data_IF_028880699880
#
_entry.id   IF_028880699880
#
_cell.length_a   1.000
_cell.length_b   1.000
_cell.length_c   1.000
_cell.angle_alpha   90.00
_cell.angle_beta   90.00
_cell.angle_gamma   90.00
#
_symmetry.space_group_name_H-M   'P 1'
#
loop_
_entity.id
_entity.type
_entity.pdbx_description
1 polymer ?
#
# COMPACT_ATOMS: atom_id res chain seq x y z
N UNK A 1 3.12 14.13 6.46
CA UNK A 1 4.13 13.78 6.70
C UNK A 1 4.89 15.07 6.99
N UNK A 2 4.88 16.30 6.00
CA UNK A 2 6.09 17.35 6.18
C UNK A 2 5.84 17.56 7.48
N UNK A 3 4.34 18.11 8.14
CA UNK A 3 4.62 18.78 9.36
C UNK A 3 4.95 17.94 10.65
N UNK A 4 5.00 16.39 10.42
CA UNK A 4 5.75 15.46 11.13
C UNK A 4 7.33 15.82 11.68
N UNK A 5 7.59 15.58 10.10
CA UNK A 5 9.22 16.09 9.64
C UNK A 5 9.87 17.14 10.42
N UNK A 6 8.83 18.61 10.31
CA UNK A 6 9.12 19.96 10.45
C UNK A 6 9.09 19.71 12.16
N UNK A 7 8.32 19.12 13.10
CA UNK A 7 8.13 19.14 14.24
C UNK A 7 9.17 18.06 14.86
N UNK A 8 9.96 17.36 14.17
CA UNK A 8 10.94 16.47 14.65
C UNK A 8 12.43 17.33 13.94
N UNK A 9 12.20 18.30 13.67
CA UNK A 9 13.48 19.68 13.37
C UNK A 9 13.70 19.17 11.76
N UNK A 10 13.31 18.08 11.47
CA UNK A 10 13.69 18.13 9.68
C UNK A 10 13.24 18.91 8.36
N UNK A 11 14.07 19.62 7.42
CA UNK A 11 13.40 20.06 6.59
C UNK A 11 13.02 19.21 5.33
N UNK A 12 11.49 19.15 5.31
CA UNK A 12 10.42 18.39 4.65
C UNK A 12 10.51 18.67 3.20
N UNK A 13 11.65 17.65 2.26
CA UNK A 13 11.13 17.88 0.63
C UNK A 13 9.34 16.87 0.50
N UNK A 14 8.98 17.47 -0.52
CA UNK A 14 8.03 16.89 -0.61
C UNK A 14 7.60 16.41 -1.96
N UNK A 15 7.69 15.23 -2.39
CA UNK A 15 7.68 14.55 -3.48
C UNK A 15 6.37 13.55 -4.29
N UNK A 16 5.42 14.23 -4.51
CA UNK A 16 4.58 12.87 -4.30
C UNK A 16 4.49 12.28 -6.00
N UNK A 17 4.72 10.65 -5.83
CA UNK A 17 5.26 9.81 -6.60
C UNK A 17 3.99 8.74 -7.16
N UNK A 18 2.82 9.13 -6.51
CA UNK A 18 1.85 8.15 -6.97
C UNK A 18 0.25 9.18 -6.59
N UNK A 19 -0.42 9.13 -7.51
CA UNK A 19 -1.88 9.49 -7.18
C UNK A 19 -3.03 7.84 -7.98
N UNK A 20 -4.20 8.59 -6.87
CA UNK A 20 -5.15 7.37 -6.82
C UNK A 20 -5.92 7.88 -8.80
N UNK A 21 -6.13 6.72 -9.49
CA UNK A 21 -7.01 6.86 -10.54
C UNK A 21 -8.14 5.88 -10.76
N UNK A 22 -9.61 6.02 -11.08
CA UNK A 22 -10.50 5.34 -11.65
C UNK A 22 -10.11 4.68 -12.61
N UNK A 23 -10.55 3.25 -12.46
CA UNK A 23 -10.53 2.66 -13.52
C UNK A 23 -11.62 2.93 -15.06
N UNK A 24 -11.05 3.54 -15.99
CA UNK A 24 -12.04 3.82 -17.53
C UNK A 24 -13.20 2.71 -16.95
N UNK A 25 -12.69 1.34 -17.46
CA UNK A 25 -13.41 0.12 -17.24
C UNK A 25 -13.88 -0.33 -15.42
N UNK A 26 -15.10 -0.53 -15.51
CA UNK A 26 -15.14 -1.43 -14.13
C UNK A 26 -16.25 -2.36 -14.30
N UNK A 27 -16.09 -3.45 -15.65
CA UNK A 27 -17.05 -4.53 -15.42
C UNK A 27 -16.60 -5.38 -14.51
N UNK A 28 -15.03 -5.14 -14.18
CA UNK A 28 -15.12 -6.64 -13.09
C UNK A 28 -16.16 -6.11 -11.12
N UNK A 29 -15.86 -5.08 -10.96
CA UNK A 29 -16.82 -4.21 -10.06
C UNK A 29 -18.30 -4.17 -10.43
N UNK A 30 -18.91 -4.33 -12.04
CA UNK A 30 -20.36 -4.35 -11.51
C UNK A 30 -20.69 -5.58 -11.73
N UNK A 31 -19.36 -6.81 -12.70
CA UNK A 31 -19.72 -8.22 -12.68
C UNK A 31 -20.17 -8.76 -10.96
N UNK A 32 -18.79 -8.33 -10.07
CA UNK A 32 -19.03 -8.34 -8.83
C UNK A 32 -20.29 -7.94 -8.24
N UNK A 33 -20.92 -7.09 -8.19
CA UNK A 33 -22.07 -6.35 -7.89
C UNK A 33 -23.25 -7.18 -8.30
N UNK A 34 -23.22 -7.78 -9.56
CA UNK A 34 -24.32 -8.69 -10.33
C UNK A 34 -24.33 -9.79 -8.69
N UNK A 35 -23.40 -10.69 -9.30
CA UNK A 35 -22.70 -11.93 -8.25
C UNK A 35 -22.97 -11.68 -7.13
N UNK A 36 -23.07 -10.52 -5.79
CA UNK A 36 -23.26 -10.01 -4.83
C UNK A 36 -24.32 -10.28 -4.51
N UNK A 37 -25.41 -9.56 -5.42
CA UNK A 37 -26.76 -9.00 -5.48
C UNK A 37 -27.86 -10.38 -5.43
N UNK A 38 -27.25 -11.33 -6.38
CA UNK A 38 -27.20 -12.45 -6.95
C UNK A 38 -27.50 -13.41 -5.73
N UNK A 39 -26.51 -13.50 -4.69
CA UNK A 39 -26.47 -14.26 -3.46
C UNK A 39 -24.71 -15.03 -3.79
N UNK A 40 -23.82 -15.18 -5.06
CA UNK A 40 -23.22 -15.95 -5.61
C UNK A 40 -21.63 -15.61 -5.16
N UNK A 41 -21.41 -14.63 -4.17
CA UNK A 41 -20.51 -14.12 -3.09
C UNK A 41 -21.00 -14.81 -1.99
N UNK A 42 -19.59 -15.57 -1.64
CA UNK A 42 -19.61 -16.10 0.07
C UNK A 42 -18.87 -15.05 1.27
N UNK A 43 -17.66 -14.48 0.71
CA UNK A 43 -16.65 -13.25 1.52
C UNK A 43 -16.30 -12.39 0.46
N UNK A 44 -16.30 -11.33 1.30
CA UNK A 44 -15.95 -9.70 0.71
C UNK A 44 -14.98 -9.76 1.50
N UNK A 45 -13.35 -9.76 0.77
CA UNK A 45 -12.16 -8.92 1.71
C UNK A 45 -11.86 -7.59 0.81
N UNK A 46 -11.57 -7.01 1.55
CA UNK A 46 -11.73 -5.47 1.89
C UNK A 46 -10.27 -5.10 2.50
N UNK A 47 -9.03 -4.67 1.07
CA UNK A 47 -7.99 -4.64 1.68
C UNK A 47 -8.02 -2.72 1.89
N UNK A 48 -8.68 -1.89 1.22
CA UNK A 48 -8.40 -0.43 1.64
C UNK A 48 -9.41 0.33 1.76
N UNK A 49 -9.53 1.31 3.18
CA UNK A 49 -10.65 1.84 3.09
C UNK A 49 -10.92 3.08 1.92
N UNK A 50 -9.91 3.77 1.18
CA UNK A 50 -10.14 4.14 -0.34
C UNK A 50 -11.01 3.25 -1.13
N UNK A 51 -10.16 2.17 -1.57
CA UNK A 51 -11.16 1.07 -2.21
C UNK A 51 -12.25 0.76 -1.55
N UNK A 52 -12.69 0.60 -0.81
CA UNK A 52 -14.00 0.35 -0.10
C UNK A 52 -15.00 1.25 -0.44
N UNK A 53 -14.54 2.86 -0.58
CA UNK A 53 -15.35 3.64 -1.11
C UNK A 53 -15.30 3.63 -2.44
N UNK A 54 -14.31 3.74 -3.24
CA UNK A 54 -14.29 3.26 -4.36
C UNK A 54 -15.05 2.43 -5.36
N UNK A 55 -15.14 1.12 -4.06
CA UNK A 55 -16.10 -0.02 -4.59
C UNK A 55 -17.73 0.68 -4.75
N UNK A 56 -18.17 1.43 -3.55
CA UNK A 56 -19.56 1.58 -3.76
C UNK A 56 -20.16 2.20 -4.52
N UNK A 57 -18.70 3.76 -4.98
CA UNK A 57 -18.69 4.16 -5.92
C UNK A 57 -19.04 3.69 -7.51
N UNK A 58 -18.22 2.85 -7.34
CA UNK A 58 -18.52 1.48 -9.19
C UNK A 58 -19.52 1.34 -9.27
N UNK A 59 -20.09 0.52 -7.96
CA UNK A 59 -20.94 -0.70 -8.28
C UNK A 59 -22.52 0.91 -8.14
N UNK A 60 -22.41 1.41 -7.74
CA UNK A 60 -24.01 2.26 -7.93
C UNK A 60 -24.59 2.54 -9.05
N UNK A 61 -24.36 2.58 -10.06
CA UNK A 61 -25.27 2.49 -10.96
C UNK A 61 -26.07 1.64 -11.58
N UNK A 62 -25.49 -0.05 -11.02
CA UNK A 62 -26.20 -1.14 -10.81
C UNK A 62 -26.56 -1.51 -9.73
N UNK A 63 -26.04 -1.35 -8.70
CA UNK A 63 -26.83 -1.50 -7.31
C UNK A 63 -26.60 -0.93 -6.31
N UNK A 64 -27.98 0.00 -6.20
CA UNK A 64 -28.14 1.26 -5.36
C UNK A 64 -27.63 0.88 -3.78
N UNK A 65 -27.15 2.28 -3.15
CA UNK A 65 -26.73 2.19 -1.67
C UNK A 65 -26.94 1.37 -0.71
N UNK A 66 -28.61 1.38 -0.84
CA UNK A 66 -29.33 0.34 0.17
C UNK A 66 -29.29 -1.44 0.01
N UNK A 67 -29.23 -1.13 -1.46
CA UNK A 67 -29.12 -2.78 -1.61
C UNK A 67 -27.94 -3.10 -2.08
N UNK A 68 -26.84 -2.55 -2.23
CA UNK A 68 -25.70 -3.08 -1.74
C UNK A 68 -24.97 -3.27 -0.35
N UNK A 69 -25.75 -2.23 0.82
CA UNK A 69 -25.27 -2.81 1.80
C UNK A 69 -26.22 -3.87 2.27
N UNK A 70 -27.72 -3.77 2.22
CA UNK A 70 -28.19 -5.71 2.21
C UNK A 70 -27.43 -6.60 2.10
N UNK A 71 -26.98 -6.72 0.68
CA UNK A 71 -26.24 -7.22 0.14
C UNK A 71 -25.33 -7.88 0.84
N UNK A 72 -24.04 -6.80 0.95
CA UNK A 72 -23.22 -6.94 2.01
C UNK A 72 -23.24 -7.45 3.25
N UNK A 73 -24.43 -7.40 3.75
CA UNK A 73 -24.92 -7.83 5.22
C UNK A 73 -25.33 -9.43 5.08
N UNK A 74 -25.19 -9.52 3.69
CA UNK A 74 -25.47 -11.29 3.89
C UNK A 74 -24.43 -12.11 4.07
N UNK A 75 -23.08 -11.32 3.31
CA UNK A 75 -21.62 -11.90 3.15
C UNK A 75 -20.27 -11.39 4.20
N UNK A 76 -19.56 -12.74 4.53
CA UNK A 76 -19.12 -12.50 5.13
C UNK A 76 -17.85 -11.63 5.16
N UNK A 77 -17.97 -10.45 5.93
CA UNK A 77 -16.85 -8.99 5.48
C UNK A 77 -15.49 -9.23 6.14
N UNK A 78 -14.19 -9.27 5.48
CA UNK A 78 -13.41 -8.98 6.27
C UNK A 78 -12.93 -7.84 5.80
N UNK A 79 -11.77 -7.47 6.68
CA UNK A 79 -11.24 -6.06 6.52
C UNK A 79 -9.55 -6.67 6.79
N UNK A 80 -8.38 -6.07 6.02
CA UNK A 80 -7.04 -6.43 6.11
C UNK A 80 -6.63 -5.33 7.21
N UNK A 81 -7.24 -4.60 7.63
CA UNK A 81 -7.11 -3.58 8.64
C UNK A 81 -8.00 -2.10 9.49
N UNK A 82 -7.33 -1.62 10.16
CA UNK A 82 -8.28 -0.25 10.99
C UNK A 82 -9.11 1.02 9.37
N UNK A 83 -8.58 0.89 8.43
CA UNK A 83 -9.13 2.00 7.08
C UNK A 83 -10.50 1.24 6.90
N UNK A 84 -10.42 -0.20 5.74
CA UNK A 84 -11.58 -0.50 5.56
C UNK A 84 -12.94 -0.77 6.56
N UNK A 85 -12.02 -1.08 7.89
CA UNK A 85 -12.98 -1.29 9.19
C UNK A 85 -13.97 0.12 9.10
N UNK A 86 -13.44 1.48 9.19
CA UNK A 86 -13.45 2.64 9.44
C UNK A 86 -14.93 3.27 8.13
N UNK A 87 -14.35 2.51 7.20
CA UNK A 87 -14.98 2.61 5.28
C UNK A 87 -16.34 1.79 6.05
N UNK A 88 -16.20 0.62 6.58
CA UNK A 88 -17.63 -0.28 6.56
C UNK A 88 -18.67 0.49 7.53
N UNK A 89 -18.16 0.92 8.57
CA UNK A 89 -18.74 1.75 9.37
C UNK A 89 -19.47 3.11 8.89
N UNK A 90 -18.76 3.62 7.58
CA UNK A 90 -19.77 4.65 6.95
C UNK A 90 -20.82 4.13 6.16
N UNK A 91 -20.96 2.91 6.37
CA UNK A 91 -21.93 1.98 5.60
C UNK A 91 -22.99 1.66 6.59
N UNK A 92 -22.64 1.54 7.68
CA UNK A 92 -23.32 0.68 8.76
C UNK A 92 -23.24 -0.36 9.18
N UNK A 93 -22.02 -0.82 8.42
CA UNK A 93 -21.69 -2.46 8.46
C UNK A 93 -20.09 -2.55 9.80
N UNK A 94 -20.41 -3.86 10.22
CA UNK A 94 -19.24 -4.40 10.94
C UNK A 94 -18.32 -5.21 9.98
N UNK A 95 -16.92 -5.80 9.95
CA UNK A 95 -16.33 -6.78 9.03
C UNK A 95 -16.59 -7.81 10.53
N UNK A 96 -16.64 -9.01 9.98
CA UNK A 96 -17.05 -10.59 11.02
C UNK A 96 -15.49 -10.64 11.55
N UNK A 97 -14.21 -10.40 10.43
CA UNK A 97 -13.13 -10.25 10.94
C UNK A 97 -12.36 -9.37 10.41
N UNK A 98 -11.72 -8.75 10.93
CA UNK A 98 -10.25 -7.42 10.75
C UNK A 98 -9.04 -8.14 11.40
N UNK A 99 -8.26 -8.32 10.02
CA UNK A 99 -6.68 -9.03 10.34
C UNK A 99 -6.34 -8.26 11.17
N UNK A 100 -5.30 -8.48 12.14
CA UNK A 100 -3.85 -7.73 13.29
C UNK A 100 -2.86 -7.14 12.46
N UNK A 101 -2.67 -6.36 13.14
CA UNK A 101 -1.21 -5.95 12.29
C UNK A 101 -0.05 -6.54 12.50
N UNK A 102 0.65 -6.58 11.29
CA UNK A 102 0.83 -6.02 10.40
C UNK A 102 0.57 -5.50 9.34
N UNK A 103 -0.69 -6.03 9.49
CA UNK A 103 -1.95 -6.06 8.36
C UNK A 103 -1.94 -6.24 6.95
N UNK A 104 -0.78 -7.32 6.70
CA UNK A 104 -0.05 -7.93 5.57
C UNK A 104 -1.12 -8.75 4.70
N UNK A 105 -0.80 -9.45 3.48
CA UNK A 105 -1.24 -10.59 3.00
C UNK A 105 -1.09 -11.84 3.86
N UNK A 106 0.02 -12.02 4.91
CA UNK A 106 0.54 -13.00 4.97
C UNK A 106 -0.59 -13.17 6.71
N UNK A 107 -0.47 -12.09 6.80
CA UNK A 107 -1.85 -12.10 7.98
C UNK A 107 -3.26 -12.36 8.03
N UNK A 108 -3.54 -11.76 6.66
CA UNK A 108 -4.94 -12.09 6.34
C UNK A 108 -4.86 -13.88 5.85
N UNK A 109 -4.31 -13.99 5.14
CA UNK A 109 -4.21 -15.82 4.94
C UNK A 109 -4.55 -16.45 6.28
N UNK A 110 -3.63 -16.62 7.16
CA UNK A 110 -3.27 -16.92 8.97
C UNK A 110 -4.99 -16.88 9.34
N UNK A 111 -5.25 -15.38 9.38
CA UNK A 111 -6.35 -15.52 10.02
C UNK A 111 -7.86 -15.61 9.19
N UNK A 112 -7.52 -16.20 7.88
CA UNK A 112 -8.53 -16.51 7.14
C UNK A 112 -8.49 -18.09 7.39
N UNK A 113 -7.34 -18.98 7.62
CA UNK A 113 -7.12 -20.33 8.10
C UNK A 113 -7.65 -20.61 9.22
N UNK A 114 -7.57 -20.00 10.63
CA UNK A 114 -8.00 -19.40 11.79
C UNK A 114 -9.41 -19.34 11.83
N UNK A 115 -10.08 -18.27 11.15
CA UNK A 115 -11.97 -17.70 11.30
C UNK A 115 -12.61 -17.99 10.42
N UNK A 116 -12.22 -17.78 9.33
CA UNK A 116 -13.07 -17.75 8.03
C UNK A 116 -11.82 -18.58 6.79
N UNK A 117 -12.53 -20.11 6.82
CA UNK A 117 -12.31 -21.23 6.27
C UNK A 117 -12.71 -20.77 4.56
N UNK A 118 -11.85 -20.55 3.62
CA UNK A 118 -12.50 -20.20 2.39
C UNK A 118 -12.57 -21.39 1.06
N UNK A 119 -11.70 -22.35 1.33
CA UNK A 119 -12.20 -23.49 0.69
C UNK A 119 -13.22 -24.21 -0.18
N UNK A 120 -13.89 -24.23 -1.15
CA UNK A 120 -14.86 -23.81 -1.78
C UNK A 120 -15.76 -23.02 -2.25
N UNK A 121 -15.40 -21.74 -1.42
CA UNK A 121 -16.11 -20.12 -1.28
C UNK A 121 -15.45 -19.82 -2.57
N UNK A 122 -16.71 -18.75 -2.86
CA UNK A 122 -16.95 -17.59 -3.65
C UNK A 122 -16.03 -16.92 -2.95
N UNK A 123 -14.91 -15.85 -2.91
CA UNK A 123 -13.83 -15.03 -2.52
C UNK A 123 -13.98 -13.86 -3.25
N UNK A 124 -14.67 -12.55 -3.06
CA UNK A 124 -14.02 -11.57 -3.78
C UNK A 124 -13.02 -10.67 -3.11
N UNK A 125 -11.95 -10.42 -3.58
CA UNK A 125 -10.88 -9.31 -3.19
C UNK A 125 -10.94 -8.04 -4.10
N UNK A 126 -11.34 -7.19 -3.33
CA UNK A 126 -11.50 -5.38 -3.59
C UNK A 126 -9.62 -5.63 -3.93
N UNK A 127 -9.16 -5.24 -4.69
CA UNK A 127 -7.46 -4.66 -4.88
C UNK A 127 -7.72 -3.27 -4.41
N UNK A 128 -5.78 -2.88 -4.19
CA UNK A 128 -5.71 -1.83 -3.96
C UNK A 128 -5.00 -0.91 -4.66
N UNK A 129 -5.27 -1.05 -6.49
CA UNK A 129 -4.85 -0.44 -7.39
C UNK A 129 -3.68 -1.06 -8.08
N UNK A 130 -2.91 -2.09 -7.22
CA UNK A 130 -1.99 -3.31 -7.65
C UNK A 130 -2.56 -4.28 -7.39
N UNK A 131 -2.54 -5.37 -8.30
CA UNK A 131 -2.78 -7.32 -7.85
C UNK A 131 -1.78 -7.13 -6.75
N UNK A 132 -2.49 -8.20 -6.04
CA UNK A 132 -1.11 -9.18 -5.26
C UNK A 132 -1.52 -10.16 -5.28
N UNK A 133 -0.01 -11.03 -6.20
CA UNK A 133 -0.84 -12.72 -6.90
C UNK A 133 -0.44 -13.45 -5.47
N UNK A 134 0.67 -12.96 -4.48
CA UNK A 134 0.59 -13.50 -3.70
C UNK A 134 -0.19 -14.18 -2.81
N UNK A 135 -1.23 -13.05 -2.70
CA UNK A 135 -2.50 -13.11 -2.11
C UNK A 135 -3.51 -14.32 -3.09
N UNK A 136 -3.50 -13.54 -4.09
CA UNK A 136 -4.32 -14.44 -4.99
C UNK A 136 -4.31 -15.88 -4.51
N UNK A 137 -3.04 -16.16 -5.02
CA UNK A 137 -2.46 -17.27 -5.21
C UNK A 137 -2.38 -17.81 -4.23
N UNK A 138 -2.16 -17.46 -2.73
CA UNK A 138 -2.62 -18.21 -1.18
C UNK A 138 -4.06 -18.33 -1.07
N UNK A 139 -4.97 -17.59 -1.60
CA UNK A 139 -6.66 -17.66 -1.62
C UNK A 139 -6.95 -19.05 -2.37
N UNK A 140 -6.46 -19.05 -3.91
CA UNK A 140 -6.77 -20.34 -4.67
C UNK A 140 -5.85 -21.29 -4.20
N UNK A 141 -4.54 -21.72 -3.67
CA UNK A 141 -4.35 -22.61 -3.29
C UNK A 141 -5.04 -23.06 -1.75
N UNK A 142 -5.63 -22.38 -1.29
CA UNK A 142 -6.41 -22.99 -0.05
C UNK A 142 -8.13 -23.15 -0.75
N UNK A 143 -8.25 -23.60 -1.92
CA UNK A 143 -9.21 -24.02 -2.51
C UNK A 143 -10.36 -23.23 -2.77
N UNK A 144 -9.99 -21.73 -2.62
CA UNK A 144 -10.92 -20.90 -3.10
C UNK A 144 -11.20 -19.97 -4.44
N UNK A 145 -13.03 -19.83 -5.09
CA UNK A 145 -13.37 -19.47 -5.84
C UNK A 145 -12.91 -17.68 -6.01
N UNK A 146 -11.47 -17.38 -6.58
CA UNK A 146 -10.85 -15.65 -6.66
C UNK A 146 -11.73 -14.57 -7.42
N UNK A 147 -12.78 -14.63 -7.39
CA UNK A 147 -12.97 -12.95 -8.02
C UNK A 147 -12.13 -11.45 -7.37
N UNK A 148 -11.85 -11.16 -8.52
CA UNK A 148 -10.83 -9.92 -8.50
C UNK A 148 -11.99 -8.60 -9.19
N UNK A 149 -11.89 -7.98 -7.80
CA UNK A 149 -11.98 -6.40 -8.12
C UNK A 149 -11.75 -5.46 -7.87
N UNK A 150 -11.06 -5.01 -8.71
CA UNK A 150 -10.18 -4.18 -9.31
C UNK A 150 -10.85 -2.45 -9.27
N UNK A 151 -11.19 -1.41 -8.63
CA UNK A 151 -11.94 -0.23 -8.50
C UNK A 151 -10.49 0.81 -9.02
N UNK A 152 -9.44 1.22 -8.67
CA UNK A 152 -9.08 2.00 -8.52
C UNK A 152 -7.84 1.59 -9.04
N UNK A 153 -6.94 2.52 -9.60
CA UNK A 153 -5.39 2.10 -9.37
C UNK A 153 -4.50 3.09 -9.51
N UNK A 154 -3.10 2.78 -9.02
CA UNK A 154 -1.85 4.00 -8.75
C UNK A 154 -1.75 4.42 -9.98
N UNK A 155 -1.09 5.67 -10.40
CA UNK A 155 -0.98 6.32 -11.52
C UNK A 155 0.18 6.59 -10.70
N UNK A 156 0.68 7.21 -11.81
CA UNK A 156 2.18 8.60 -11.38
C UNK A 156 1.71 9.83 -11.56
N UNK A 157 1.91 10.71 -10.72
CA UNK A 157 1.29 12.07 -10.65
C UNK A 157 1.24 12.82 -12.26
N UNK A 158 0.29 14.06 -12.27
CA UNK A 158 0.56 14.42 -13.91
C UNK A 158 1.66 15.20 -13.74
N UNK A 159 2.15 15.82 -12.51
CA UNK A 159 2.99 16.93 -12.87
C UNK A 159 4.53 15.68 -11.78
N UNK A 160 5.11 15.45 -12.41
CA UNK A 160 6.50 15.28 -12.13
C UNK A 160 7.69 15.53 -12.22
N UNK A 161 7.62 16.99 -11.68
CA UNK A 161 8.42 18.02 -11.73
C UNK A 161 9.31 18.01 -10.35
N UNK A 162 8.44 17.82 -9.32
CA UNK A 162 8.85 17.32 -7.57
C UNK A 162 9.12 16.03 -7.99
N UNK A 163 8.70 15.11 -8.31
CA UNK A 163 9.51 13.87 -8.07
C UNK A 163 10.81 13.48 -8.54
N UNK A 164 11.35 14.41 -10.11
CA UNK A 164 12.15 14.31 -10.66
C UNK A 164 13.45 14.94 -10.07
N UNK A 165 13.11 16.45 -9.30
CA UNK A 165 13.54 17.15 -8.46
C UNK A 165 14.32 15.89 -6.83
N UNK A 166 13.53 15.51 -6.25
CA UNK A 166 13.79 14.44 -5.45
C UNK A 166 14.72 13.44 -5.70
N UNK A 167 14.40 13.53 -7.38
CA UNK A 167 15.15 11.68 -7.55
C UNK A 167 16.81 12.44 -8.09
N UNK A 168 16.89 13.62 -8.37
CA UNK A 168 18.47 14.85 -8.75
C UNK A 168 18.96 14.71 -7.50
N UNK A 169 18.43 15.31 -6.17
CA UNK A 169 18.48 15.61 -5.24
C UNK A 169 19.36 14.12 -4.01
N UNK A 170 18.52 13.03 -4.30
CA UNK A 170 19.14 11.41 -4.13
C UNK A 170 20.43 11.50 -4.99
N UNK A 171 20.28 11.40 -6.33
CA UNK A 171 21.30 11.05 -7.23
C UNK A 171 22.71 11.82 -6.31
N UNK A 172 22.47 13.58 -6.02
CA UNK A 172 23.90 14.01 -5.55
C UNK A 172 23.95 14.34 -4.51
N UNK A 173 22.80 13.32 -3.58
CA UNK A 173 23.38 13.16 -1.91
C UNK A 173 23.20 14.61 -1.38
N UNK A 174 21.95 15.14 -1.90
CA UNK A 174 21.71 16.27 -1.28
C UNK A 174 20.42 16.14 -0.69
N UNK A 175 20.41 15.02 0.01
CA UNK A 175 19.21 14.49 0.70
C UNK A 175 19.91 13.65 2.23
N UNK A 176 19.07 13.89 3.38
CA UNK A 176 20.17 13.02 4.41
C UNK A 176 18.85 12.11 4.41
N UNK A 177 18.17 11.92 4.49
CA UNK A 177 16.65 10.76 4.83
C UNK A 177 15.75 10.88 3.33
N UNK A 178 15.69 10.02 3.42
CA UNK A 178 14.38 8.91 1.97
C UNK A 178 13.32 8.53 3.22
N UNK A 179 11.89 8.55 2.81
CA UNK A 179 10.93 7.94 4.07
C UNK A 179 10.01 7.69 2.56
N UNK A 180 9.65 6.54 3.15
CA UNK A 180 8.37 5.46 2.19
C UNK A 180 7.52 5.18 3.03
N UNK A 181 6.43 5.37 2.41
CA UNK A 181 4.99 4.64 3.29
C UNK A 181 4.16 3.92 2.41
N UNK A 182 4.68 3.63 0.86
CA UNK A 182 4.10 2.62 -0.25
C UNK A 182 4.96 2.08 -0.46
N UNK A 183 4.97 0.45 -0.93
CA UNK A 183 5.39 -0.05 -2.40
C UNK A 183 5.17 0.72 -3.17
N UNK A 184 4.32 0.98 -3.67
CA UNK A 184 4.18 1.81 -5.18
C UNK A 184 4.89 2.89 -4.97
N UNK A 185 4.71 3.63 -3.95
CA UNK A 185 6.16 5.13 -4.00
C UNK A 185 7.09 4.51 -4.37
N UNK A 186 7.76 3.15 -3.82
CA UNK A 186 9.30 2.85 -4.40
C UNK A 186 9.12 2.28 -6.14
N UNK A 187 8.29 1.59 -6.51
CA UNK A 187 8.15 1.27 -7.85
C UNK A 187 8.22 2.66 -9.00
N UNK A 188 7.34 3.57 -8.26
CA UNK A 188 6.96 4.84 -9.70
C UNK A 188 8.57 5.71 -8.99
N UNK A 189 8.98 5.82 -8.13
CA UNK A 189 10.37 6.42 -7.79
C UNK A 189 11.10 5.47 -8.81
N UNK A 190 11.96 4.14 -8.75
CA UNK A 190 12.80 3.41 -9.84
C UNK A 190 12.40 3.37 -11.09
N UNK A 191 10.98 3.65 -11.38
CA UNK A 191 10.62 3.69 -12.75
C UNK A 191 10.78 4.94 -13.14
N UNK A 192 10.66 5.73 -13.10
CA UNK A 192 10.88 7.81 -13.31
C UNK A 192 11.86 8.06 -13.23
N UNK A 193 13.02 7.39 -12.04
CA UNK A 193 14.52 7.21 -12.48
C UNK A 193 15.64 6.50 -13.52
N UNK A 194 14.79 5.26 -13.92
CA UNK A 194 14.94 4.16 -14.63
C UNK A 194 14.69 5.31 -16.31
N UNK A 195 13.36 5.22 -16.46
CA UNK A 195 13.16 6.35 -17.63
C UNK A 195 14.01 7.25 -17.81
N UNK A 196 14.90 8.29 -16.83
CA UNK A 196 15.61 9.02 -16.83
C UNK A 196 17.11 9.16 -17.04
N UNK A 197 17.20 7.26 -17.44
CA UNK A 197 18.80 6.81 -17.33
C UNK A 197 19.23 6.86 -16.13
N UNK A 198 18.49 7.08 -14.47
CA UNK A 198 19.58 7.49 -13.82
C UNK A 198 19.17 6.36 -12.60
N UNK A 199 18.76 5.30 -13.13
CA UNK A 199 18.20 3.94 -12.46
C UNK A 199 19.61 3.75 -11.14
N UNK A 200 20.85 3.52 -12.19
CA UNK A 200 22.22 3.34 -11.14
C UNK A 200 22.67 4.40 -9.97
N UNK A 201 22.36 5.49 -11.08
CA UNK A 201 23.08 6.71 -9.64
C UNK A 201 22.11 7.03 -8.69
N UNK A 202 20.88 6.89 -9.04
CA UNK A 202 19.90 6.78 -7.61
C UNK A 202 20.08 5.34 -6.50
N UNK A 203 20.10 4.33 -7.01
CA UNK A 203 21.00 3.17 -5.77
C UNK A 203 22.17 3.61 -5.27
N UNK A 204 23.18 4.21 -6.17
CA UNK A 204 24.19 4.79 -5.46
C UNK A 204 23.97 5.91 -4.91
N UNK A 205 23.13 6.64 -5.24
CA UNK A 205 23.03 7.66 -3.76
C UNK A 205 22.34 7.77 -2.59
N UNK A 206 21.36 6.25 -2.84
CA UNK A 206 20.00 6.12 -1.69
C UNK A 206 21.04 5.33 -0.90
N UNK A 207 22.22 4.60 -1.13
CA UNK A 207 23.14 3.77 -0.66
C UNK A 207 24.17 5.02 0.61
N UNK A 208 24.14 6.06 0.41
CA UNK A 208 24.23 7.29 1.52
C UNK A 208 23.20 7.75 2.01
N UNK A 209 22.58 8.37 1.81
CA UNK A 209 20.77 8.67 2.37
C UNK A 209 20.25 7.59 3.45
N UNK A 210 19.83 8.03 4.67
CA UNK A 210 19.28 7.11 5.56
C UNK A 210 17.73 6.57 5.10
N UNK A 211 17.24 5.75 4.91
CA UNK A 211 15.63 5.17 4.35
C UNK A 211 15.01 4.54 5.61
N UNK A 212 14.22 5.18 5.67
CA UNK A 212 12.82 4.72 6.32
C UNK A 212 11.81 4.07 5.66
N UNK A 213 11.13 2.66 5.90
CA UNK A 213 10.50 2.05 5.29
C UNK A 213 9.10 2.06 6.43
N UNK A 214 7.87 2.47 6.05
CA UNK A 214 6.60 2.25 7.02
C UNK A 214 6.48 0.73 7.64
N UNK A 215 6.79 -0.48 7.06
CA UNK A 215 6.37 -1.69 7.43
C UNK A 215 7.29 -2.57 6.54
N UNK A 216 7.00 -3.98 6.43
CA UNK A 216 7.33 -5.38 5.84
C UNK A 216 7.36 -4.91 4.15
N UNK A 217 6.05 -5.16 3.48
CA UNK A 217 5.80 -4.74 2.32
C UNK A 217 6.43 -3.38 1.30
N UNK A 218 6.73 -2.46 2.04
CA UNK A 218 7.32 -1.40 1.65
C UNK A 218 8.86 -1.40 1.38
N UNK A 219 8.96 -2.42 2.37
CA UNK A 219 10.84 -2.39 2.43
C UNK A 219 10.83 -3.62 1.77
N UNK A 220 10.44 -5.01 1.40
CA UNK A 220 10.62 -5.82 0.27
C UNK A 220 10.80 -5.15 -0.93
N UNK A 221 9.93 -4.05 -1.32
CA UNK A 221 10.02 -3.05 -2.52
C UNK A 221 11.12 -2.43 -2.61
N UNK A 222 11.52 -2.13 -1.23
CA UNK A 222 12.93 -1.13 -1.54
C UNK A 222 14.00 -2.15 -1.68
N UNK A 223 14.23 -3.09 -1.41
CA UNK A 223 15.23 -4.56 -0.90
C UNK A 223 15.14 -4.74 -2.67
N UNK A 224 14.30 -5.20 -2.86
CA UNK A 224 13.88 -5.70 -4.27
C UNK A 224 14.37 -4.86 -5.67
N UNK A 225 14.40 -3.53 -5.32
CA UNK A 225 14.72 -2.20 -5.62
C UNK A 225 16.31 -2.02 -6.14
N UNK A 226 17.10 -3.04 -4.88
CA UNK A 226 18.37 -2.37 -4.44
C UNK A 226 18.97 -1.61 -3.60
N UNK A 227 18.10 -1.20 -2.81
CA UNK A 227 17.71 -0.37 -1.62
C UNK A 227 17.68 -0.99 -0.55
N UNK A 228 18.95 -0.80 0.15
CA UNK A 228 19.00 -1.16 1.41
C UNK A 228 18.31 -0.22 2.58
N UNK A 229 17.05 -0.87 3.72
CA UNK A 229 16.47 -0.32 4.57
C UNK A 229 16.81 -0.34 5.70
N UNK A 230 17.12 1.10 6.62
CA UNK A 230 17.73 1.66 7.90
C UNK A 230 17.07 1.37 8.94
N UNK A 231 15.72 1.92 8.86
CA UNK A 231 14.49 1.88 9.58
C UNK A 231 13.04 1.47 9.37
N UNK A 232 12.50 0.29 9.89
CA UNK A 232 11.62 -0.01 9.77
C UNK A 232 10.50 -0.15 11.06
N UNK A 233 9.91 0.77 11.28
CA UNK A 233 9.44 0.81 12.77
C UNK A 233 8.56 -0.39 13.79
N UNK A 234 8.25 -0.59 14.15
CA UNK A 234 7.45 -1.80 15.14
C UNK A 234 6.49 -1.40 14.60
N UNK A 235 5.79 -0.44 14.83
CA UNK A 235 4.43 -0.71 14.27
C UNK A 235 4.22 0.82 13.38
N UNK A 236 3.60 -0.26 11.69
CA UNK A 236 3.99 0.34 10.43
C UNK A 236 2.49 1.32 10.34
N UNK A 237 3.18 2.34 10.84
CA UNK A 237 2.67 3.60 11.08
C UNK A 237 2.74 5.48 10.56
N UNK A 238 2.90 6.11 10.07
CA UNK A 238 3.93 7.27 9.62
C UNK A 238 4.41 8.14 10.61
N UNK A 239 3.47 8.35 12.12
CA UNK A 239 4.20 8.90 13.24
C UNK A 239 5.29 8.12 13.47
N UNK A 240 5.57 6.54 13.92
CA UNK A 240 6.85 5.94 14.42
C UNK A 240 7.82 5.90 13.36
N UNK A 241 7.31 5.89 11.99
CA UNK A 241 8.20 6.12 11.07
C UNK A 241 9.09 7.18 10.82
N UNK A 242 8.58 8.13 11.07
CA UNK A 242 9.30 9.65 11.02
C UNK A 242 10.22 9.90 12.17
N UNK A 243 9.95 9.53 13.20
CA UNK A 243 10.30 9.80 14.69
C UNK A 243 11.52 8.87 14.69
N UNK A 244 11.41 7.55 14.52
CA UNK A 244 12.55 6.55 14.59
C UNK A 244 13.64 6.97 13.60
N UNK A 245 12.94 6.84 12.58
CA UNK A 245 14.29 7.51 10.93
C UNK A 245 14.84 8.91 11.47
N UNK A 246 13.84 9.57 11.92
CA UNK A 246 15.03 11.04 12.20
C UNK A 246 15.98 11.26 13.50
N UNK A 247 15.09 10.13 14.64
CA UNK A 247 16.43 9.67 15.87
C UNK A 247 17.80 8.97 15.25
N UNK A 248 17.27 7.95 14.57
CA UNK A 248 18.52 7.39 13.70
C UNK A 248 19.64 7.99 13.03
N UNK A 249 18.88 8.46 12.29
CA UNK A 249 19.78 9.27 10.87
C UNK A 249 21.06 10.20 11.92
N UNK A 250 21.59 10.78 12.64
CA UNK A 250 22.48 11.57 12.90
C UNK A 250 23.62 10.15 12.75
N UNK A 251 23.26 9.27 13.62
CA UNK A 251 24.41 7.92 13.59
C UNK A 251 24.93 7.47 12.46
N UNK A 252 24.02 6.53 11.96
CA UNK A 252 23.59 6.30 10.70
C UNK A 252 24.57 6.96 9.74
N UNK A 253 24.29 8.62 9.23
CA UNK A 253 24.73 9.39 8.82
C UNK A 253 26.64 9.94 8.67
N UNK A 254 27.02 9.84 10.19
CA UNK A 254 28.04 9.80 10.44
C UNK A 254 29.01 8.81 10.29
N UNK A 255 28.29 7.62 10.09
CA UNK A 255 29.08 6.59 9.91
C UNK A 255 29.62 6.64 8.14
N UNK A 256 28.75 6.53 7.11
CA UNK A 256 28.52 6.91 5.37
C UNK A 256 29.26 8.22 5.04
N UNK A 257 28.74 8.72 5.79
CA UNK A 257 29.35 10.09 5.41
C UNK A 257 31.33 10.30 5.78
N UNK A 258 31.26 9.33 6.80
CA UNK A 258 32.94 9.41 7.33
C UNK A 258 34.12 9.14 5.89
N UNK A 259 34.94 9.89 5.82
CA UNK A 259 36.47 9.53 5.51
C UNK A 259 36.48 8.21 5.34
N UNK A 260 37.00 7.77 4.80
CA UNK A 260 37.47 6.29 4.18
C UNK A 260 38.78 6.63 4.77
N UNK A 261 39.23 5.68 5.83
CA UNK A 261 40.51 5.88 6.72
C UNK A 261 41.13 4.81 5.69
N UNK A 262 42.14 5.61 5.05
CA UNK A 262 43.18 4.52 4.06
C UNK A 262 44.10 4.71 5.23
N UNK A 263 44.14 3.25 5.24
CA UNK A 263 44.75 2.06 5.87
C UNK A 263 46.10 2.36 5.52
#
# INVERSE_FOLDING_TARGET
>A
MATLISRHGGVAIVAPSMREVPLADQHEALAFARELDGGAVDVVLLLTGVGTRALVAAVAPVLPRERLVAALGRVVLVARGPKPVAALRELGLAPALAVPEPNTWRELLCALDAHVPVAGRRVAVQEYGIANPELLDGLAARGASVLRVPVYRWALPEDLGPLRAAIARLTATDADVALFTSATQVEHLVRVAAEEGAADALRAGMARVVVGSVGPVCSEALRRAGIAVDVEPTHPKMGPLVAETLRAAPAILATRRAPLRLA
#
